data_IF_864431886343
#
_entry.id   IF_864431886343
#
_cell.length_a   1.000
_cell.length_b   1.000
_cell.length_c   1.000
_cell.angle_alpha   90.00
_cell.angle_beta   90.00
_cell.angle_gamma   90.00
#
_symmetry.space_group_name_H-M   'P 1'
#
loop_
_entity.id
_entity.type
_entity.pdbx_description
1 polymer ?
#
# COMPACT_ATOMS: atom_id res chain seq x y z
N UNK A 1 -14.75 1.57 -7.68
CA UNK A 1 -15.01 0.22 -7.18
C UNK A 1 -15.41 -0.04 -8.72
N UNK A 2 -16.02 -0.13 -9.66
CA UNK A 2 -16.35 -0.22 -10.93
C UNK A 2 -15.22 -1.05 -12.21
N UNK A 3 -13.72 0.15 -11.77
CA UNK A 3 -12.95 -0.09 -12.63
C UNK A 3 -12.10 -0.95 -12.06
N UNK A 4 -12.23 -1.29 -11.35
CA UNK A 4 -11.11 -2.26 -9.99
C UNK A 4 -12.10 -3.76 -10.34
N UNK A 5 -13.21 -3.89 -10.14
CA UNK A 5 -14.35 -5.21 -10.68
C UNK A 5 -14.08 -5.71 -12.00
N UNK A 6 -13.77 -4.35 -13.09
CA UNK A 6 -13.97 -4.86 -14.10
C UNK A 6 -12.25 -5.59 -14.73
N UNK A 7 -11.74 -5.07 -13.96
CA UNK A 7 -9.65 -5.16 -14.29
C UNK A 7 -9.47 -6.82 -13.51
N UNK A 8 -9.92 -6.81 -12.52
CA UNK A 8 -9.67 -8.30 -11.47
C UNK A 8 -10.53 -9.13 -11.15
N UNK A 9 -11.67 -8.83 -12.08
CA UNK A 9 -12.72 -10.00 -12.29
C UNK A 9 -13.77 -10.42 -10.98
N UNK A 10 -14.63 -10.89 -11.14
CA UNK A 10 -16.02 -10.92 -10.30
C UNK A 10 -15.58 -11.63 -9.44
N UNK A 11 -14.53 -12.26 -8.57
CA UNK A 11 -14.69 -12.98 -7.51
C UNK A 11 -15.21 -12.48 -5.74
N UNK A 12 -15.82 -13.35 -5.14
CA UNK A 12 -16.40 -13.11 -3.91
C UNK A 12 -15.48 -12.20 -2.82
N UNK A 13 -13.84 -12.33 -3.01
CA UNK A 13 -12.74 -11.86 -2.83
C UNK A 13 -12.86 -10.27 -3.21
N UNK A 14 -12.99 -10.10 -4.53
CA UNK A 14 -12.90 -8.38 -5.00
C UNK A 14 -14.24 -7.99 -4.88
N UNK A 15 -15.15 -8.42 -4.43
CA UNK A 15 -16.71 -8.63 -3.91
C UNK A 15 -16.51 -7.05 -2.78
N UNK A 16 -15.93 -8.10 -1.67
CA UNK A 16 -15.92 -7.92 -0.15
C UNK A 16 -14.38 -6.85 -0.33
N UNK A 17 -13.05 -6.65 -0.87
CA UNK A 17 -12.21 -5.63 -1.21
C UNK A 17 -13.00 -4.48 -1.81
N UNK A 18 -14.04 -4.53 -2.66
CA UNK A 18 -14.78 -3.25 -3.07
C UNK A 18 -16.20 -2.68 -2.10
N UNK A 19 -16.36 -3.43 -1.75
CA UNK A 19 -17.38 -3.22 -0.42
C UNK A 19 -16.74 -2.47 0.49
N UNK A 20 -15.64 -3.23 1.01
CA UNK A 20 -13.98 -2.16 2.12
C UNK A 20 -13.83 -0.90 1.48
N UNK A 21 -13.81 -0.63 0.15
CA UNK A 21 -13.27 0.54 -0.54
C UNK A 21 -14.83 1.21 -0.19
N UNK A 22 -16.12 0.68 -0.35
CA UNK A 22 -17.07 2.08 -0.21
C UNK A 22 -17.20 2.42 0.91
N UNK A 23 -17.05 1.64 1.61
CA UNK A 23 -17.30 1.85 3.43
C UNK A 23 -15.93 2.68 3.73
N UNK A 24 -14.74 2.55 2.87
CA UNK A 24 -13.76 3.93 2.91
C UNK A 24 -14.15 5.33 2.82
N UNK A 25 -14.80 4.91 1.37
CA UNK A 25 -15.55 6.57 0.62
C UNK A 25 -16.53 6.99 1.53
N UNK A 26 -17.10 6.00 2.36
CA UNK A 26 -18.15 6.64 2.67
C UNK A 26 -18.19 7.39 3.59
N UNK A 27 -17.43 7.21 4.77
CA UNK A 27 -16.32 7.22 5.70
C UNK A 27 -15.93 8.99 5.72
N UNK A 28 -14.76 8.72 4.43
CA UNK A 28 -14.00 10.09 3.88
C UNK A 28 -15.46 11.00 4.21
N UNK A 29 -16.25 10.68 3.16
CA UNK A 29 -17.12 11.70 3.10
C UNK A 29 -18.30 12.02 4.40
N UNK A 30 -18.14 11.68 5.43
CA UNK A 30 -18.80 11.67 6.76
C UNK A 30 -17.39 12.74 7.33
N UNK A 31 -16.42 12.58 7.50
CA UNK A 31 -15.28 13.44 8.23
C UNK A 31 -14.99 14.64 7.30
N UNK A 32 -15.51 14.75 5.98
CA UNK A 32 -15.00 16.12 5.18
C UNK A 32 -16.59 16.77 5.37
N UNK A 33 -17.56 16.30 6.17
CA UNK A 33 -18.87 17.16 5.65
C UNK A 33 -19.32 17.29 6.99
N UNK A 34 -18.47 16.67 8.53
CA UNK A 34 -18.13 16.96 10.16
C UNK A 34 -17.70 18.28 10.01
N UNK A 35 -16.37 17.98 9.11
CA UNK A 35 -15.32 19.42 9.34
C UNK A 35 -15.58 20.55 8.77
N UNK A 36 -16.09 20.40 7.40
CA UNK A 36 -16.86 21.69 7.09
C UNK A 36 -18.15 22.29 7.39
N UNK A 37 -18.39 21.60 8.33
CA UNK A 37 -20.12 21.92 9.16
C UNK A 37 -19.55 22.67 10.59
N UNK A 38 -18.37 22.57 11.24
CA UNK A 38 -17.85 22.98 12.58
C UNK A 38 -17.02 24.05 12.48
N UNK A 39 -16.71 24.16 11.07
CA UNK A 39 -15.72 25.21 11.25
C UNK A 39 -16.35 26.90 10.67
N UNK A 40 -15.89 27.92 11.37
CA UNK A 40 -16.36 29.03 11.26
C UNK A 40 -15.16 29.81 10.22
N UNK A 41 -14.04 28.87 9.66
CA UNK A 41 -13.19 29.38 8.84
C UNK A 41 -12.51 27.96 8.00
N UNK A 42 -12.89 28.02 6.59
CA UNK A 42 -13.03 26.77 6.01
C UNK A 42 -10.92 26.51 5.61
N UNK A 43 -10.77 25.91 6.17
CA UNK A 43 -9.19 25.50 5.63
C UNK A 43 -8.97 24.95 5.07
N UNK A 44 -9.30 24.78 3.64
CA UNK A 44 -9.20 23.72 2.71
C UNK A 44 -8.00 22.27 2.84
N UNK A 45 -6.89 22.53 3.28
CA UNK A 45 -5.86 21.88 3.21
C UNK A 45 -6.52 20.83 4.59
N UNK A 46 -7.01 21.24 5.56
CA UNK A 46 -7.18 20.43 6.82
C UNK A 46 -8.19 19.44 6.34
N UNK A 47 -9.68 20.51 5.45
CA UNK A 47 -10.62 19.37 4.90
C UNK A 47 -10.00 18.62 3.98
N UNK A 48 -9.18 18.70 3.03
CA UNK A 48 -8.39 17.67 2.33
C UNK A 48 -7.81 16.58 2.81
N UNK A 49 -7.05 17.11 3.81
CA UNK A 49 -5.93 16.06 4.69
C UNK A 49 -6.89 14.96 4.92
N UNK A 50 -7.91 15.37 6.05
CA UNK A 50 -8.84 14.67 6.85
C UNK A 50 -9.50 13.46 5.44
N UNK A 51 -9.91 14.08 4.92
CA UNK A 51 -10.91 13.23 3.81
C UNK A 51 -9.59 12.36 3.14
N UNK A 52 -9.05 12.93 2.25
CA UNK A 52 -7.81 11.90 1.45
C UNK A 52 -7.27 10.92 2.69
N UNK A 53 -6.79 10.82 3.87
CA UNK A 53 -6.73 9.84 4.57
C UNK A 53 -7.00 8.32 4.55
N UNK A 54 -8.51 8.58 4.77
CA UNK A 54 -9.21 7.53 4.51
C UNK A 54 -9.55 6.50 3.32
N UNK A 55 -9.15 7.09 2.34
CA UNK A 55 -8.94 7.02 0.64
C UNK A 55 -7.39 6.53 0.41
N UNK A 56 -6.33 6.91 0.91
CA UNK A 56 -5.16 6.79 0.65
C UNK A 56 -5.22 5.08 1.24
N UNK A 57 -5.56 4.87 2.60
CA UNK A 57 -5.67 4.05 3.60
C UNK A 57 -6.08 2.76 3.02
N UNK A 58 -7.39 3.23 2.16
CA UNK A 58 -8.69 2.35 1.34
C UNK A 58 -7.68 1.68 0.13
N UNK A 59 -6.95 2.73 -0.46
CA UNK A 59 -6.27 2.28 -1.90
C UNK A 59 -4.90 1.37 -1.35
N UNK A 60 -4.16 1.76 -0.43
CA UNK A 60 -3.31 0.72 -0.08
C UNK A 60 -3.73 -0.28 0.39
N UNK A 61 -5.11 -0.86 1.00
CA UNK A 61 -4.86 -1.58 1.86
C UNK A 61 -5.53 -2.90 0.20
N UNK A 62 -5.79 -1.99 -1.04
CA UNK A 62 -6.51 -2.78 -1.78
C UNK A 62 -5.81 -3.22 -2.73
N UNK A 63 -4.07 -2.32 -2.48
CA UNK A 63 -3.05 -2.82 -3.18
C UNK A 63 -2.51 -4.10 -3.03
N UNK A 64 -2.53 -4.11 -1.62
CA UNK A 64 -2.24 -4.95 -0.46
C UNK A 64 -2.95 -6.49 -1.15
N UNK A 65 -4.20 -5.77 -1.12
CA UNK A 65 -4.87 -7.53 -1.74
C UNK A 65 -4.41 -7.76 -2.85
N UNK A 66 -4.33 -7.14 -3.79
CA UNK A 66 -3.94 -7.96 -4.96
C UNK A 66 -3.05 -8.89 -5.08
N UNK A 67 -1.86 -8.58 -4.14
CA UNK A 67 -0.88 -9.31 -3.78
C UNK A 67 -1.45 -10.59 -3.43
N UNK A 68 -2.03 -10.82 -2.97
CA UNK A 68 -3.15 -12.34 -2.46
C UNK A 68 -3.58 -13.26 -3.24
N UNK A 69 -3.94 -12.49 -4.30
CA UNK A 69 -4.56 -12.78 -5.34
C UNK A 69 -3.69 -13.98 -6.76
N UNK A 70 -1.95 -12.90 -6.26
CA UNK A 70 -1.02 -12.87 -7.44
C UNK A 70 -0.71 -14.45 -7.68
N UNK A 71 -0.52 -14.93 -8.93
CA UNK A 71 -0.47 -15.97 -8.84
C UNK A 71 1.06 -16.39 -8.73
N UNK A 72 2.06 -15.90 -8.56
CA UNK A 72 3.24 -15.94 -7.27
C UNK A 72 3.02 -16.54 -6.08
N UNK A 73 2.33 -15.74 -5.57
CA UNK A 73 1.98 -15.87 -4.40
C UNK A 73 1.02 -17.11 -3.92
N UNK A 74 0.29 -17.62 -4.89
CA UNK A 74 -0.63 -18.91 -4.98
C UNK A 74 0.73 -20.17 -5.47
N UNK A 75 1.24 -19.50 -6.22
CA UNK A 75 2.47 -21.08 -6.56
C UNK A 75 3.65 -21.09 -5.26
N UNK A 76 3.85 -20.37 -5.05
CA UNK A 76 4.57 -20.37 -3.49
C UNK A 76 3.85 -20.97 -2.49
N UNK A 77 2.88 -20.64 -2.03
CA UNK A 77 1.72 -21.68 -1.20
C UNK A 77 1.47 -22.67 -1.44
N UNK A 78 1.72 -22.94 -2.86
CA UNK A 78 1.57 -24.56 -3.60
C UNK A 78 2.67 -25.57 -3.12
N UNK A 79 4.19 -24.90 -3.12
CA UNK A 79 5.03 -25.42 -3.74
C UNK A 79 5.65 -25.70 -2.44
N UNK A 80 4.97 -25.11 -1.38
CA UNK A 80 6.27 -24.82 -0.07
C UNK A 80 7.81 -24.65 -0.19
N UNK A 81 8.05 -24.09 -1.77
CA UNK A 81 9.47 -23.75 -1.75
C UNK A 81 9.57 -22.29 -2.33
N UNK A 82 10.73 -22.35 -1.96
CA UNK A 82 11.28 -20.69 -2.61
C UNK A 82 11.14 -20.86 -4.28
N UNK A 83 10.19 -19.74 -4.44
CA UNK A 83 10.38 -19.37 -6.38
C UNK A 83 11.45 -19.00 -6.97
N UNK A 84 11.45 -19.56 -8.12
CA UNK A 84 12.76 -18.96 -9.26
C UNK A 84 13.34 -17.67 -8.67
N UNK A 85 12.42 -16.91 -8.85
CA UNK A 85 12.12 -15.13 -8.60
C UNK A 85 13.12 -15.25 -7.18
N UNK A 86 12.91 -15.34 -6.10
CA UNK A 86 13.68 -15.61 -4.74
C UNK A 86 15.16 -16.10 -5.30
N UNK A 87 14.91 -17.48 -5.75
CA UNK A 87 16.25 -18.15 -5.53
C UNK A 87 17.28 -17.34 -5.99
N UNK A 88 16.96 -16.53 -7.21
CA UNK A 88 17.55 -15.34 -7.93
C UNK A 88 17.98 -13.90 -6.83
N UNK A 89 17.35 -13.91 -6.35
CA UNK A 89 17.48 -12.93 -5.29
C UNK A 89 18.24 -13.38 -4.61
N UNK A 90 18.44 -14.35 -3.76
CA UNK A 90 19.13 -14.96 -2.41
C UNK A 90 20.36 -15.32 -3.25
N UNK A 91 20.78 -15.93 -4.54
CA UNK A 91 21.97 -15.79 -5.63
C UNK A 91 22.04 -14.57 -5.24
N UNK A 92 21.82 -13.54 -6.08
CA UNK A 92 22.35 -11.96 -5.85
C UNK A 92 23.07 -11.45 -4.68
N UNK A 93 22.22 -12.06 -3.71
CA UNK A 93 22.87 -11.45 -2.54
C UNK A 93 23.53 -12.24 -1.99
N UNK A 94 23.82 -13.26 -2.20
CA UNK A 94 25.00 -14.44 -1.68
C UNK A 94 26.47 -13.46 -2.55
N UNK A 95 26.60 -13.84 -3.82
CA UNK A 95 26.93 -13.13 -4.80
C UNK A 95 27.64 -11.76 -4.50
N UNK A 96 26.68 -10.67 -4.19
CA UNK A 96 27.58 -9.80 -3.99
C UNK A 96 28.34 -9.19 -2.27
N UNK A 97 27.63 -10.17 -1.70
CA UNK A 97 27.90 -9.92 -0.34
C UNK A 97 29.19 -10.94 0.47
N UNK A 98 29.12 -12.01 -0.02
CA UNK A 98 29.60 -13.52 0.52
C UNK A 98 31.01 -13.20 -0.82
N UNK A 99 30.80 -13.39 -1.92
CA UNK A 99 31.26 -13.77 -2.99
C UNK A 99 32.89 -12.54 -2.95
N UNK A 100 32.47 -11.25 -2.55
CA UNK A 100 33.65 -10.36 -1.79
C UNK A 100 34.72 -11.15 -1.47
N UNK A 101 33.84 -11.63 0.10
CA UNK A 101 34.97 -11.94 0.83
C UNK A 101 35.71 -13.63 0.72
N UNK A 102 35.51 -14.01 -0.34
CA UNK A 102 36.05 -15.20 -0.89
C UNK A 102 37.27 -15.08 -1.78
N UNK A 103 38.23 -15.44 -1.14
CA UNK A 103 39.56 -15.49 -1.49
C UNK A 103 39.61 -16.38 -2.17
N UNK A 104 40.37 -16.51 -3.46
CA UNK A 104 40.42 -17.46 -4.50
C UNK A 104 40.38 -17.39 -6.09
N UNK A 105 40.82 -18.01 -6.72
CA UNK A 105 40.15 -17.63 -8.63
C UNK A 105 39.03 -17.48 -8.61
N UNK A 106 38.33 -17.00 -10.01
CA UNK A 106 37.08 -16.98 -10.41
C UNK A 106 36.54 -17.84 -10.68
N UNK A 107 37.05 -19.02 -10.81
CA UNK A 107 36.48 -20.44 -10.84
C UNK A 107 35.96 -20.88 -8.98
N UNK A 108 36.69 -20.91 -8.53
CA UNK A 108 36.66 -21.22 -7.06
C UNK A 108 35.83 -20.46 -6.32
N UNK A 109 35.82 -19.12 -6.49
CA UNK A 109 34.70 -18.00 -5.96
C UNK A 109 33.09 -18.72 -6.41
N UNK A 110 33.15 -18.56 -7.69
CA UNK A 110 31.74 -18.87 -8.30
C UNK A 110 30.97 -19.81 -7.86
N UNK A 111 32.43 -21.27 -7.71
CA UNK A 111 31.81 -22.51 -6.79
C UNK A 111 31.29 -22.76 -5.83
N UNK A 112 31.70 -21.73 -4.61
CA UNK A 112 31.57 -21.65 -3.37
C UNK A 112 30.60 -21.00 -3.38
N UNK A 113 29.89 -19.79 -4.00
CA UNK A 113 29.25 -19.01 -3.85
C UNK A 113 27.99 -19.62 -4.34
N UNK A 114 27.93 -20.57 -5.37
CA UNK A 114 26.62 -21.39 -5.55
C UNK A 114 26.43 -22.50 -4.83
N UNK A 115 27.58 -22.94 -4.63
CA UNK A 115 27.25 -24.02 -3.33
C UNK A 115 26.46 -23.46 -2.18
N UNK A 116 27.06 -22.10 -1.63
CA UNK A 116 27.04 -21.29 -0.53
C UNK A 116 25.23 -20.99 -0.41
N UNK A 117 24.73 -20.69 -1.92
CA UNK A 117 23.61 -20.15 -2.19
C UNK A 117 22.43 -21.51 -2.05
N UNK A 118 23.05 -22.49 -2.69
CA UNK A 118 22.14 -23.81 -2.55
C UNK A 118 21.97 -24.15 -1.41
N UNK A 119 22.79 -24.21 -0.38
CA UNK A 119 22.59 -24.70 0.99
C UNK A 119 21.84 -23.55 2.02
N UNK A 120 21.97 -22.38 1.78
CA UNK A 120 20.97 -21.03 2.11
C UNK A 120 20.14 -20.97 1.58
N UNK A 121 19.53 -21.92 0.43
CA UNK A 121 18.20 -21.63 -0.14
C UNK A 121 17.45 -23.29 0.33
N UNK A 122 18.09 -24.40 0.64
CA UNK A 122 18.49 -25.33 1.32
C UNK A 122 17.31 -25.27 2.47
N UNK A 123 18.71 -24.37 3.58
CA UNK A 123 17.96 -24.09 4.37
C UNK A 123 16.70 -23.37 4.92
N UNK A 124 16.63 -22.48 4.04
CA UNK A 124 15.41 -21.66 4.15
C UNK A 124 14.12 -22.67 3.97
N UNK A 125 14.14 -23.17 2.64
CA UNK A 125 13.20 -24.01 2.17
C UNK A 125 12.56 -25.36 3.68
N UNK A 126 13.72 -25.62 4.23
CA UNK A 126 13.64 -26.19 5.54
C UNK A 126 12.85 -25.83 6.62
N UNK A 127 13.31 -24.14 6.57
CA UNK A 127 12.70 -24.06 8.24
C UNK A 127 11.09 -23.40 7.40
N UNK A 128 11.41 -22.47 6.37
CA UNK A 128 9.85 -22.05 5.81
C UNK A 128 9.49 -22.68 5.62
N UNK A 129 9.19 -23.59 4.84
CA UNK A 129 8.40 -24.86 3.65
C UNK A 129 6.98 -24.85 4.38
N UNK A 130 7.14 -25.42 5.71
CA UNK A 130 5.92 -25.64 6.65
C UNK A 130 5.35 -24.29 6.50
N UNK A 131 5.65 -22.85 6.53
CA UNK A 131 4.85 -21.76 6.80
C UNK A 131 4.61 -21.06 5.59
N UNK A 132 5.11 -21.89 4.30
CA UNK A 132 4.59 -21.29 3.21
C UNK A 132 2.99 -21.01 2.86
N UNK A 133 2.15 -22.29 3.47
CA UNK A 133 0.96 -22.20 3.56
C UNK A 133 0.22 -21.19 3.88
N UNK A 134 0.86 -20.18 4.51
CA UNK A 134 0.19 -18.51 5.18
C UNK A 134 1.10 -17.65 4.59
N UNK A 135 1.69 -18.05 2.93
CA UNK A 135 2.38 -16.78 2.43
C UNK A 135 1.20 -15.89 2.29
N UNK A 136 0.32 -16.47 1.32
CA UNK A 136 -0.73 -14.94 1.19
C UNK A 136 -0.90 -14.51 2.10
N UNK A 137 -1.37 -14.23 3.47
CA UNK A 137 -2.13 -13.50 4.28
C UNK A 137 -0.68 -12.81 4.70
N UNK A 138 0.42 -13.56 5.35
CA UNK A 138 1.52 -13.00 5.70
C UNK A 138 2.02 -11.76 4.53
N UNK A 139 2.54 -12.44 3.66
CA UNK A 139 2.49 -11.10 2.25
C UNK A 139 1.96 -10.24 2.27
N UNK A 140 0.52 -10.13 2.33
CA UNK A 140 -0.60 -8.98 2.28
C UNK A 140 -0.41 -7.84 3.01
N UNK A 141 -0.63 -8.61 4.30
CA UNK A 141 -0.29 -7.75 6.00
C UNK A 141 1.39 -7.46 5.74
N UNK A 142 2.49 -7.75 5.52
CA UNK A 142 4.22 -7.21 5.38
C UNK A 142 3.73 -6.00 4.59
N UNK A 143 2.98 -6.11 3.00
CA UNK A 143 2.95 -5.42 2.36
C UNK A 143 2.07 -3.79 2.68
N UNK A 144 1.03 -4.39 3.09
CA UNK A 144 0.07 -3.27 3.99
C UNK A 144 0.84 -2.62 5.01
N UNK A 145 1.70 -3.21 5.83
CA UNK A 145 2.42 -2.49 6.76
C UNK A 145 3.40 -1.60 6.08
N UNK A 146 4.24 -2.17 5.27
CA UNK A 146 5.22 -1.34 4.28
C UNK A 146 4.46 -0.26 3.80
N UNK A 147 3.16 -0.25 2.83
CA UNK A 147 2.84 1.02 2.16
C UNK A 147 2.47 1.79 3.08
N UNK A 148 1.49 1.45 4.49
CA UNK A 148 0.97 2.30 5.66
C UNK A 148 2.33 2.91 6.08
N UNK A 149 3.33 2.70 6.01
CA UNK A 149 4.34 3.26 6.80
C UNK A 149 4.99 4.61 5.65
N UNK A 150 4.67 4.69 4.53
CA UNK A 150 4.48 5.41 3.22
C UNK A 150 2.83 6.47 2.91
N UNK A 151 2.23 5.81 4.31
CA UNK A 151 0.43 6.49 3.56
C UNK A 151 0.97 8.03 3.88
N UNK A 152 1.39 8.50 5.03
CA UNK A 152 1.65 9.89 4.94
C UNK A 152 2.12 10.47 3.90
N UNK A 153 3.20 10.51 3.22
CA UNK A 153 3.61 10.91 1.82
C UNK A 153 2.25 10.67 0.87
N UNK A 154 2.02 10.01 0.67
CA UNK A 154 0.75 9.88 -0.02
C UNK A 154 -0.12 10.67 0.22
N UNK A 155 -0.56 11.44 1.03
CA UNK A 155 -1.56 11.66 1.54
C UNK A 155 -0.90 13.41 1.70
N UNK A 156 0.25 14.09 1.90
CA UNK A 156 0.77 15.17 1.52
C UNK A 156 0.74 15.18 -0.14
N UNK A 157 1.55 14.33 -0.44
CA UNK A 157 1.19 14.42 -2.49
C UNK A 157 -0.46 14.42 -2.75
N UNK A 158 -1.03 13.93 -2.23
CA UNK A 158 -3.09 13.97 -2.21
C UNK A 158 -3.40 15.37 -2.53
N UNK A 159 -3.15 16.05 -0.66
CA UNK A 159 -3.22 17.28 -0.61
C UNK A 159 -2.85 18.49 -1.60
N UNK A 160 -1.47 18.50 -2.11
CA UNK A 160 -0.70 19.58 -2.81
C UNK A 160 -1.39 19.34 -3.62
N UNK A 161 -1.89 18.14 -4.38
CA UNK A 161 -2.43 18.06 -5.78
C UNK A 161 -3.95 18.69 -5.35
N UNK A 162 -4.54 18.21 -4.59
CA UNK A 162 -5.95 18.84 -4.55
C UNK A 162 -6.00 20.37 -4.34
N UNK A 163 -5.04 20.89 -3.52
CA UNK A 163 -4.64 22.40 -3.05
C UNK A 163 -4.76 22.79 -4.68
N UNK A 164 -3.92 22.97 -5.39
CA UNK A 164 -3.15 23.39 -6.63
C UNK A 164 -4.55 22.85 -8.10
N UNK A 165 -5.45 21.84 -7.60
CA UNK A 165 -6.41 21.88 -8.05
C UNK A 165 -7.85 22.73 -7.83
N UNK A 166 -7.93 22.83 -6.30
CA UNK A 166 -8.82 24.43 -5.81
C UNK A 166 -8.20 25.79 -6.31
N UNK A 167 -6.95 25.90 -6.55
CA UNK A 167 -6.34 27.42 -7.01
C UNK A 167 -6.67 27.37 -8.18
N UNK A 168 -6.75 26.64 -9.13
CA UNK A 168 -7.13 26.42 -10.55
C UNK A 168 -8.52 26.34 -10.49
N UNK A 169 -9.39 25.90 -10.14
CA UNK A 169 -10.87 26.16 -9.75
C UNK A 169 -11.26 27.68 -9.60
N UNK A 170 -10.64 28.19 -8.34
CA UNK A 170 -10.66 29.11 -8.30
C UNK A 170 -10.38 30.50 -8.87
N UNK A 171 -9.16 30.23 -9.87
CA UNK A 171 -9.13 31.04 -10.61
C UNK A 171 -9.64 31.42 -12.36
N UNK A 172 -10.19 29.62 -12.40
CA UNK A 172 -11.32 29.70 -13.48
C UNK A 172 -12.82 30.12 -12.88
N UNK A 173 -12.77 30.48 -11.61
CA UNK A 173 -14.22 30.83 -11.37
C UNK A 173 -15.36 29.74 -11.10
N UNK A 174 -14.80 28.82 -10.91
CA UNK A 174 -15.73 27.14 -10.81
C UNK A 174 -15.85 27.35 -9.08
N UNK A 175 -14.92 27.77 -8.42
CA UNK A 175 -15.11 27.90 -7.01
C UNK A 175 -15.42 29.05 -6.42
N UNK A 176 -16.45 29.40 -5.84
CA UNK A 176 -16.58 30.98 -5.06
C UNK A 176 -16.07 30.34 -3.55
N UNK A 177 -15.57 31.13 -2.91
CA UNK A 177 -15.66 31.17 -1.27
C UNK A 177 -16.97 32.28 -1.28
N UNK A 178 -18.22 31.98 -0.48
CA UNK A 178 -18.60 33.21 -0.31
C UNK A 178 -18.51 33.27 1.37
N UNK A 179 -18.36 34.12 2.45
CA UNK A 179 -18.57 34.23 3.37
C UNK A 179 -20.16 34.50 4.17
N UNK A 180 -20.43 33.64 4.98
CA UNK A 180 -21.98 33.61 5.81
C UNK A 180 -21.57 33.89 6.80
N UNK A 181 -22.27 34.95 7.39
CA UNK A 181 -22.45 35.43 8.77
C UNK A 181 -23.14 34.00 9.59
N UNK A 182 -22.03 33.17 10.18
CA UNK A 182 -22.66 32.26 10.71
C UNK A 182 -22.59 32.91 12.52
N UNK A 183 -24.20 33.17 13.45
CA UNK A 183 -24.59 33.19 14.73
C UNK A 183 -24.00 32.17 15.58
N UNK A 184 -22.81 32.48 15.99
CA UNK A 184 -21.95 31.75 17.03
C UNK A 184 -23.37 31.52 18.18
N UNK A 185 -23.56 30.80 18.63
CA UNK A 185 -24.52 30.40 20.15
C UNK A 185 -23.15 30.74 20.83
N UNK A 186 -23.10 31.82 22.00
CA UNK A 186 -22.31 31.60 23.35
C UNK A 186 -22.91 31.53 24.52
N UNK A 187 -22.11 30.41 24.98
CA UNK A 187 -23.06 29.96 26.38
C UNK A 187 -22.67 30.98 27.89
N UNK A 188 -23.40 31.96 27.62
CA UNK A 188 -23.32 33.19 28.78
C UNK A 188 -23.39 32.03 30.28
N UNK A 189 -22.49 32.13 31.16
CA UNK A 189 -22.57 31.69 32.30
C UNK A 189 -23.23 32.74 33.29
#
# INVERSE_FOLDING_TARGET
GCVFLLSVGLSNFNLISAGILLLFLFYARLNISSESKERIKINARIILSRGLTPIVLALLLMASLVIYQSPGVKALEKAGKIPPAGEKFVNSVVENFIGNLIEGSPQEKQAATKEISRQTIGQINAIAGPYFKYSPPVLTAALFLLLWGFHGIFVWLGVLAGWLLFFILKKLKFARIEERETKAETLIM
#
